data_IF_549964590252
#
_entry.id   IF_549964590252
#
_cell.length_a   1.000
_cell.length_b   1.000
_cell.length_c   1.000
_cell.angle_alpha   90.00
_cell.angle_beta   90.00
_cell.angle_gamma   90.00
#
_symmetry.space_group_name_H-M   'P 1'
#
loop_
_entity.id
_entity.type
_entity.pdbx_description
1 polymer ?
#
# COMPACT_ATOMS: atom_id res chain seq x y z
N UNK A 1 7.39 4.07 1.15
CA UNK A 1 6.23 4.94 0.79
C UNK A 1 5.05 5.85 1.45
N UNK A 2 4.96 6.79 0.82
CA UNK A 2 3.73 8.05 1.75
C UNK A 2 2.29 7.26 2.14
N UNK A 3 2.20 7.15 1.22
CA UNK A 3 0.82 6.16 1.05
C UNK A 3 0.59 5.29 1.76
N UNK A 4 1.49 4.32 2.55
CA UNK A 4 1.06 3.82 3.21
C UNK A 4 1.69 4.33 4.79
N UNK A 5 2.58 5.21 4.76
CA UNK A 5 2.39 5.53 6.69
C UNK A 5 0.78 6.53 6.69
N UNK A 6 0.08 6.87 5.42
CA UNK A 6 -1.12 7.64 5.47
C UNK A 6 -1.80 7.02 6.23
N UNK A 7 -2.37 5.08 5.71
CA UNK A 7 -3.18 4.61 5.69
C UNK A 7 -3.08 3.72 6.93
N UNK A 8 -2.03 3.48 7.66
CA UNK A 8 -1.32 2.81 9.10
C UNK A 8 -2.03 4.38 10.04
N UNK A 9 -1.74 5.44 10.01
CA UNK A 9 -1.96 6.71 10.65
C UNK A 9 -3.16 6.69 10.96
N UNK A 10 -4.36 6.76 9.84
CA UNK A 10 -5.28 6.69 9.03
C UNK A 10 -6.45 5.93 10.36
N UNK A 11 -5.67 4.46 10.29
CA UNK A 11 -6.17 3.24 11.04
C UNK A 11 -6.08 3.20 12.33
N UNK A 12 -4.55 3.75 12.87
CA UNK A 12 -4.82 4.07 13.89
C UNK A 12 -5.49 5.15 14.27
N UNK A 13 -5.60 6.48 14.19
CA UNK A 13 -6.47 7.18 14.46
C UNK A 13 -8.12 6.71 14.77
N UNK A 14 -8.24 5.77 13.96
CA UNK A 14 -10.11 5.10 13.98
C UNK A 14 -10.05 3.60 14.84
N UNK A 15 -8.54 3.03 15.21
CA UNK A 15 -9.28 1.83 16.06
C UNK A 15 -8.23 2.37 17.31
N UNK A 16 -7.44 2.99 17.29
CA UNK A 16 -6.74 2.87 18.29
C UNK A 16 -5.42 1.54 17.82
N UNK A 17 -5.42 0.80 17.64
CA UNK A 17 -4.37 -0.03 17.10
C UNK A 17 -2.93 0.12 16.15
N UNK A 18 -1.91 -0.25 16.55
CA UNK A 18 -0.74 -0.31 15.61
C UNK A 18 -0.98 -1.14 14.52
N UNK A 19 -1.14 -0.71 13.15
CA UNK A 19 -0.69 -1.58 11.70
C UNK A 19 0.12 -1.31 11.22
N UNK A 20 0.90 -2.26 11.08
CA UNK A 20 1.89 -2.32 10.05
C UNK A 20 2.01 -3.00 9.13
N UNK A 21 1.90 -2.29 7.61
CA UNK A 21 1.06 -1.94 6.45
C UNK A 21 2.69 -2.71 5.29
N UNK A 22 2.33 -3.45 4.37
CA UNK A 22 2.95 -3.94 2.93
C UNK A 22 3.33 -2.80 2.46
N UNK A 23 5.08 -2.06 2.62
CA UNK A 23 5.21 -1.30 0.95
C UNK A 23 5.54 -2.23 0.22
N UNK A 24 6.44 -3.54 0.15
CA UNK A 24 6.73 -3.94 -0.91
C UNK A 24 5.33 -4.14 -1.62
N UNK A 25 4.24 -4.95 -1.38
CA UNK A 25 3.27 -5.04 -1.79
C UNK A 25 2.54 -3.88 -3.40
N UNK A 26 2.82 -2.70 -2.87
CA UNK A 26 2.92 -1.83 -3.72
C UNK A 26 3.69 -1.49 -4.83
N UNK A 27 5.47 -1.66 -3.76
CA UNK A 27 6.07 -1.78 -5.52
C UNK A 27 5.87 -2.89 -5.83
N UNK A 28 5.67 -4.17 -5.71
CA UNK A 28 5.48 -5.18 -6.52
C UNK A 28 4.12 -5.41 -7.48
N UNK A 29 2.94 -4.89 -6.99
CA UNK A 29 1.48 -4.79 -7.23
C UNK A 29 0.61 -3.89 -8.03
N UNK A 30 1.06 -2.93 -7.56
CA UNK A 30 0.85 -1.52 -8.63
C UNK A 30 1.06 -1.54 -9.85
N UNK A 31 0.69 -1.97 -10.61
CA UNK A 31 0.99 -1.87 -12.55
C UNK A 31 0.76 -0.46 -12.92
N UNK A 32 0.21 0.84 -12.39
CA UNK A 32 -0.02 2.17 -12.41
C UNK A 32 1.46 3.06 -12.20
N UNK A 33 2.62 2.00 -11.45
CA UNK A 33 3.11 2.45 -10.57
C UNK A 33 4.51 1.83 -11.47
N UNK A 34 5.90 2.62 -10.68
CA UNK A 34 7.75 1.94 -11.48
C UNK A 34 7.87 1.01 -10.59
N UNK A 35 6.93 0.74 -9.84
CA UNK A 35 7.70 -0.45 -8.38
C UNK A 35 8.93 0.74 -7.37
N UNK A 36 10.05 0.19 -7.77
CA UNK A 36 11.70 0.86 -7.42
C UNK A 36 12.00 2.16 -7.63
N UNK A 37 11.27 2.18 -8.99
CA UNK A 37 11.89 3.88 -9.88
C UNK A 37 10.66 4.84 -9.01
N UNK A 38 9.57 4.77 -8.33
CA UNK A 38 9.13 5.52 -7.87
C UNK A 38 7.20 5.15 -8.60
N UNK A 39 6.53 6.06 -8.14
CA UNK A 39 5.23 6.43 -8.97
C UNK A 39 4.62 7.41 -8.00
N UNK A 40 3.36 7.49 -8.81
CA UNK A 40 2.21 8.67 -8.20
C UNK A 40 1.44 8.08 -7.13
N UNK A 41 1.14 9.27 -6.03
CA UNK A 41 0.53 8.37 -4.40
C UNK A 41 -1.35 8.60 -4.98
N UNK A 42 -1.58 8.81 -6.43
CA UNK A 42 -2.95 8.69 -6.67
C UNK A 42 -3.67 7.02 -7.04
N UNK A 43 -1.99 6.61 -7.81
CA UNK A 43 -1.93 5.24 -8.45
C UNK A 43 -2.06 4.26 -7.52
N UNK A 44 -1.24 4.56 -6.14
CA UNK A 44 -0.77 3.89 -4.89
C UNK A 44 -1.98 3.47 -4.17
N UNK A 45 -2.75 5.10 -3.86
CA UNK A 45 -4.28 5.23 -3.46
C UNK A 45 -5.59 4.56 -4.10
N UNK A 46 -5.67 4.34 -5.14
CA UNK A 46 -6.25 3.59 -6.06
C UNK A 46 -6.03 2.30 -6.01
N UNK A 47 -4.93 1.65 -5.49
CA UNK A 47 -4.75 0.19 -5.61
C UNK A 47 -4.99 -0.24 -4.29
N UNK A 48 -5.06 0.79 -3.25
CA UNK A 48 -5.01 0.04 -1.50
C UNK A 48 -6.53 0.55 -1.59
N UNK A 49 -7.58 1.07 -2.45
CA UNK A 49 -8.79 1.20 -2.18
C UNK A 49 -9.19 0.05 -3.03
N UNK A 50 -8.93 -0.47 -4.09
CA UNK A 50 -9.48 -1.88 -4.97
C UNK A 50 -9.28 -3.01 -4.72
N UNK A 51 -7.60 -3.46 -3.63
CA UNK A 51 -7.74 -4.25 -3.23
C UNK A 51 -6.37 -4.39 -1.70
N UNK A 52 -6.65 -3.36 -0.94
CA UNK A 52 -6.36 -3.32 0.35
C UNK A 52 -4.97 -3.68 0.21
N UNK A 53 -3.92 -3.56 1.28
CA UNK A 53 -2.66 -3.49 1.55
C UNK A 53 -2.40 -4.95 2.81
N UNK A 54 -1.54 -6.00 2.47
CA UNK A 54 -1.51 -6.97 3.51
C UNK A 54 -0.50 -6.12 4.76
N UNK A 55 -0.54 -6.78 5.66
CA UNK A 55 0.35 -6.55 6.83
C UNK A 55 1.93 -6.78 6.35
N UNK A 56 2.61 -6.38 6.73
CA UNK A 56 4.54 -6.33 6.70
C UNK A 56 4.60 -7.50 6.99
N UNK A 57 4.56 -8.22 8.08
CA UNK A 57 5.04 -9.60 8.15
C UNK A 57 4.23 -10.78 7.32
N UNK A 58 3.73 -10.14 6.81
CA UNK A 58 2.78 -11.45 5.10
C UNK A 58 3.64 -10.76 3.87
N UNK A 59 3.71 -9.40 3.91
CA UNK A 59 4.70 -9.20 2.60
C UNK A 59 5.65 -9.00 2.53
N UNK A 60 6.94 -9.08 3.57
CA UNK A 60 7.76 -8.32 4.00
C UNK A 60 8.50 -7.58 2.78
N UNK A 61 9.17 -6.38 3.65
CA UNK A 61 10.26 -5.58 2.54
C UNK A 61 11.62 -6.01 1.98
N UNK A 62 11.91 -6.14 0.92
CA UNK A 62 12.81 -6.13 0.17
C UNK A 62 13.94 -5.44 -0.27
N UNK A 63 13.47 -4.02 -0.46
CA UNK A 63 14.46 -3.05 -0.94
C UNK A 63 14.53 -3.26 -2.70
N UNK A 64 13.62 -4.00 -3.40
CA UNK A 64 13.81 -3.91 -4.92
C UNK A 64 12.27 -4.84 -5.16
N UNK A 65 11.94 -4.85 -6.81
CA UNK A 65 10.97 -5.57 -6.70
C UNK A 65 11.47 -7.04 -6.76
N UNK A 66 10.50 -7.78 -6.79
CA UNK A 66 10.39 -9.60 -6.85
C UNK A 66 10.38 -10.09 -8.09
N UNK A 67 11.51 -10.61 -8.36
CA UNK A 67 11.46 -11.43 -9.73
C UNK A 67 10.35 -12.49 -10.26
N UNK A 68 9.71 -12.64 -9.29
CA UNK A 68 7.89 -13.30 -9.62
C UNK A 68 6.84 -12.26 -9.90
N UNK A 69 7.33 -11.07 -9.39
CA UNK A 69 6.19 -9.77 -9.45
C UNK A 69 5.45 -10.35 -8.19
N UNK A 70 3.73 -9.20 -8.31
CA UNK A 70 3.09 -9.07 -7.13
C UNK A 70 2.87 -11.14 -6.17
N UNK A 71 2.93 -10.84 -5.53
CA UNK A 71 2.58 -12.22 -4.11
C UNK A 71 1.11 -12.41 -4.98
N UNK A 72 0.86 -13.51 -4.99
CA UNK A 72 -0.79 -14.22 -4.85
C UNK A 72 -0.94 -14.68 -3.71
N UNK A 73 -2.63 -14.60 -3.28
CA UNK A 73 -3.27 -15.21 -2.28
C UNK A 73 -2.68 -14.22 -1.33
N UNK A 74 -2.94 -12.80 -1.86
CA UNK A 74 -2.82 -11.92 -0.36
C UNK A 74 -3.63 -11.41 0.59
N UNK A 75 -3.57 -11.21 1.35
CA UNK A 75 -4.61 -10.91 2.59
C UNK A 75 -5.21 -9.33 2.56
N UNK A 76 -5.86 -8.59 2.76
CA UNK A 76 -5.76 -7.20 3.31
C UNK A 76 -6.38 -6.88 4.51
N UNK A 77 -4.61 -6.23 5.06
CA UNK A 77 -4.87 -6.20 6.71
C UNK A 77 -5.90 -4.60 7.06
N UNK A 78 -5.65 -3.91 5.52
CA UNK A 78 -6.55 -2.62 6.14
C UNK A 78 -6.56 -2.29 4.31
N UNK A 79 -7.39 -1.24 4.23
CA UNK A 79 -8.03 -0.74 3.14
C UNK A 79 -8.23 0.51 3.12
N UNK A 80 -9.13 1.49 1.85
CA UNK A 80 -9.61 3.00 2.13
C UNK A 80 -11.24 2.86 1.71
N UNK A 81 -11.64 3.38 1.96
CA UNK A 81 -12.84 3.40 1.20
C UNK A 81 -12.87 4.65 -0.43
N UNK A 82 -12.14 5.74 -0.13
CA UNK A 82 -11.79 6.54 -0.99
C UNK A 82 -10.49 7.65 -0.43
N UNK A 83 -10.33 8.98 -1.53
CA UNK A 83 -9.40 9.68 -1.38
C UNK A 83 -9.82 10.77 -2.57
N UNK A 84 -9.17 11.65 -1.99
CA UNK A 84 -9.54 13.17 -3.22
C UNK A 84 -8.57 13.95 -3.04
N UNK A 85 -7.55 14.25 -4.17
CA UNK A 85 -7.15 15.43 -4.45
C UNK A 85 -7.27 16.87 -4.09
N UNK A 86 -6.84 17.17 -3.75
CA UNK A 86 -7.30 18.88 -3.48
C UNK A 86 -6.58 20.03 -4.26
N UNK A 87 -6.87 20.78 -5.16
CA UNK A 87 -6.24 21.46 -5.68
C UNK A 87 -6.97 22.70 -5.41
N UNK A 88 -5.93 23.80 -5.15
CA UNK A 88 -6.42 24.69 -4.94
C UNK A 88 -6.44 25.35 -6.20
#
# INVERSE_FOLDING_TARGET
MVVVAAIEALHYIKTKELLVLSVQELIDCDTKSFGCAGGYTENALEYVQKNGLSRESDYGYMGRERILGCKKNKAPAASITGFKTIIN
#
